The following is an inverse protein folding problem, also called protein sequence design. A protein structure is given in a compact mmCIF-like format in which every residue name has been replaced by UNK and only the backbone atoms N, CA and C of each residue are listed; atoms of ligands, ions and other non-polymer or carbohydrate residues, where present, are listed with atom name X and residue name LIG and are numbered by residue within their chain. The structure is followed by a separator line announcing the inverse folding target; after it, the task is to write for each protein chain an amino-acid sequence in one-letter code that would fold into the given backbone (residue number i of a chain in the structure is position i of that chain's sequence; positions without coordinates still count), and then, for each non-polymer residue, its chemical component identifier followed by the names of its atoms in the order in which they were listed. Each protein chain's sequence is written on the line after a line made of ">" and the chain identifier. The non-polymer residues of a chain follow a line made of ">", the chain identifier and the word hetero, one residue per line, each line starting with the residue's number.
data_IF_630050101230
#
_entry.id   IF_630050101230
#
_cell.length_a   1.000
_cell.length_b   1.000
_cell.length_c   1.000
_cell.angle_alpha   90.00
_cell.angle_beta   90.00
_cell.angle_gamma   90.00
#
_symmetry.space_group_name_H-M   'P 1'
#
loop_
_entity.id
_entity.type
_entity.pdbx_description
1 polymer ?
#
# COMPACT_ATOMS: atom_id res chain seq x y z
N UNK A 1 17.21 -5.42 -8.05
CA UNK A 1 17.10 -3.71 -8.86
C UNK A 1 17.13 -2.68 -7.63
N UNK A 2 17.98 -2.04 -8.08
CA UNK A 2 18.09 -0.75 -6.99
C UNK A 2 17.77 0.27 -7.68
N UNK A 3 16.77 0.50 -6.93
CA UNK A 3 16.22 2.32 -7.29
C UNK A 3 16.69 2.85 -7.29
N UNK A 4 17.34 3.89 -7.90
CA UNK A 4 17.72 5.09 -7.49
C UNK A 4 16.69 5.73 -6.71
N UNK A 5 17.16 6.59 -5.65
CA UNK A 5 16.70 7.87 -4.90
C UNK A 5 16.07 9.08 -6.30
N UNK A 6 16.50 9.54 -7.11
CA UNK A 6 16.04 10.01 -7.94
C UNK A 6 14.89 9.78 -8.51
N UNK A 7 14.82 8.32 -8.87
CA UNK A 7 13.70 7.48 -9.69
C UNK A 7 12.51 7.23 -8.48
N UNK A 8 12.67 7.33 -7.30
CA UNK A 8 11.74 7.10 -6.34
C UNK A 8 10.97 8.22 -6.35
N UNK A 9 11.42 9.74 -6.25
CA UNK A 9 10.73 11.07 -6.09
C UNK A 9 9.93 10.87 -6.71
N UNK A 10 9.92 10.75 -7.90
CA UNK A 10 8.77 11.04 -9.09
C UNK A 10 7.81 9.42 -9.46
N UNK A 11 7.68 8.62 -8.41
CA UNK A 11 6.97 7.39 -8.43
C UNK A 11 6.44 7.60 -7.22
N UNK A 12 4.70 6.92 -7.49
CA UNK A 12 3.93 6.94 -6.12
C UNK A 12 4.02 5.64 -6.22
N UNK A 13 4.09 4.16 -5.16
CA UNK A 13 3.71 3.85 -4.99
C UNK A 13 2.21 2.95 -3.75
N UNK A 14 1.55 2.62 -4.58
CA UNK A 14 -0.09 2.09 -3.63
C UNK A 14 -0.47 0.68 -4.24
N UNK A 15 -1.17 0.60 -3.02
CA UNK A 15 -1.55 -1.17 -3.10
C UNK A 15 -2.86 -1.08 -3.27
N UNK A 16 -3.76 -1.98 -4.22
CA UNK A 16 -5.21 -1.69 -4.21
C UNK A 16 -5.09 -3.22 -4.00
N UNK A 17 -6.61 -3.11 -2.94
CA UNK A 17 -6.80 -4.59 -2.23
C UNK A 17 -8.26 -4.63 -2.92
N UNK A 18 -8.59 -5.76 -2.99
CA UNK A 18 -9.78 -6.74 -3.23
C UNK A 18 -10.32 -7.17 -2.85
N UNK A 19 -11.14 -7.98 -2.60
CA UNK A 19 -12.02 -9.33 -2.09
C UNK A 19 -13.17 -10.07 -2.66
N UNK A 20 -13.44 -11.32 -2.57
CA UNK A 20 -14.18 -11.81 -3.02
C UNK A 20 -14.18 -12.77 -1.85
N UNK A 21 -15.31 -13.71 -1.69
CA UNK A 21 -15.62 -14.17 -0.46
C UNK A 21 -14.62 -15.53 -0.32
N UNK A 22 -13.95 -15.76 -1.33
CA UNK A 22 -13.09 -16.57 -0.97
C UNK A 22 -11.78 -16.27 -0.87
N UNK A 23 -10.97 -14.77 -1.44
CA UNK A 23 -9.83 -14.92 -1.96
C UNK A 23 -9.36 -12.98 -1.60
N UNK A 24 -8.31 -12.42 -0.95
CA UNK A 24 -8.16 -11.50 -1.38
C UNK A 24 -7.25 -10.84 -2.43
N UNK A 25 -7.02 -10.06 -2.88
CA UNK A 25 -6.17 -9.64 -4.43
C UNK A 25 -5.77 -8.61 -3.94
N UNK A 26 -4.28 -8.32 -3.86
CA UNK A 26 -3.55 -7.22 -3.73
C UNK A 26 -2.82 -6.53 -4.49
N UNK A 27 -2.76 -5.63 -5.55
CA UNK A 27 -2.28 -5.26 -6.63
C UNK A 27 -1.30 -4.31 -6.33
N UNK A 28 0.32 -4.14 -6.49
CA UNK A 28 0.88 -3.60 -6.27
C UNK A 28 1.06 -2.61 -7.49
N UNK A 29 1.56 -1.93 -7.42
CA UNK A 29 1.10 -0.61 -8.73
C UNK A 29 2.37 0.57 -8.23
N UNK A 30 2.38 1.69 -9.48
CA UNK A 30 3.14 2.49 -9.21
C UNK A 30 3.02 3.30 -10.71
N UNK A 31 2.22 4.66 -10.14
CA UNK A 31 1.86 5.77 -10.81
C UNK A 31 3.22 6.95 -11.26
N UNK A 32 3.33 6.97 -11.89
CA UNK A 32 4.20 8.10 -12.38
C UNK A 32 3.53 9.46 -13.05
N UNK A 33 4.47 10.38 -12.39
CA UNK A 33 3.99 11.36 -12.61
C UNK A 33 3.53 12.23 -14.63
N UNK A 34 2.30 12.50 -14.75
CA UNK A 34 2.17 12.48 -15.75
C UNK A 34 1.45 11.56 -16.62
N UNK A 35 1.33 10.83 -16.11
CA UNK A 35 0.84 9.25 -16.59
C UNK A 35 -0.33 8.83 -15.44
N UNK A 36 -1.48 8.90 -16.30
CA UNK A 36 -3.02 8.80 -15.32
C UNK A 36 -3.02 7.41 -14.91
N UNK A 37 -2.72 6.74 -15.81
CA UNK A 37 -2.62 5.33 -15.10
C UNK A 37 -1.66 4.73 -14.22
N UNK A 38 -2.08 3.64 -13.04
CA UNK A 38 -1.48 3.13 -12.41
C UNK A 38 -0.85 2.03 -13.23
N UNK A 39 0.14 1.56 -13.08
CA UNK A 39 0.90 0.16 -13.21
C UNK A 39 0.90 -0.70 -12.71
N UNK A 40 0.26 -2.03 -12.53
CA UNK A 40 0.58 -2.92 -12.01
C UNK A 40 1.42 -3.66 -12.11
N UNK A 41 2.11 -3.67 -10.74
CA UNK A 41 3.51 -4.24 -10.97
C UNK A 41 3.62 -6.06 -10.47
N UNK A 42 2.64 -6.08 -9.65
CA UNK A 42 2.72 -7.87 -8.76
C UNK A 42 1.24 -7.80 -8.49
N UNK A 43 0.04 -8.71 -8.62
CA UNK A 43 -0.47 -9.05 -8.11
C UNK A 43 -0.49 -10.39 -6.97
N UNK A 44 -0.64 -10.18 -5.83
CA UNK A 44 -0.89 -11.28 -4.94
C UNK A 44 -2.15 -11.93 -4.63
N UNK A 45 -2.43 -13.31 -4.49
CA UNK A 45 -3.63 -14.00 -4.29
C UNK A 45 -3.53 -14.03 -2.91
N UNK A 46 -4.69 -13.97 -1.74
CA UNK A 46 -4.36 -14.60 -0.38
C UNK A 46 -5.72 -15.46 -0.06
N UNK A 47 -5.64 -16.36 0.78
CA UNK A 47 -6.83 -16.91 1.23
C UNK A 47 -7.36 -15.55 2.51
N UNK A 48 -8.30 -15.38 2.64
CA UNK A 48 -8.78 -14.67 3.91
C UNK A 48 -7.59 -15.12 4.97
N UNK A 49 -7.42 -16.16 5.27
CA UNK A 49 -6.60 -15.94 6.62
C UNK A 49 -5.67 -15.54 6.53
N UNK A 50 -4.85 -16.12 5.45
CA UNK A 50 -3.19 -15.47 5.13
C UNK A 50 -3.17 -14.08 5.40
N UNK A 51 -4.31 -13.13 4.67
CA UNK A 51 -4.70 -11.88 4.53
C UNK A 51 -4.61 -11.25 5.54
N UNK A 52 -5.21 -11.79 6.63
CA UNK A 52 -5.22 -11.25 8.11
C UNK A 52 -3.76 -11.71 8.99
N UNK A 53 -3.32 -12.77 8.70
CA UNK A 53 -2.24 -12.94 9.05
C UNK A 53 -1.21 -12.15 8.87
N UNK A 54 -0.89 -11.38 7.65
CA UNK A 54 -0.21 -10.57 6.53
C UNK A 54 -0.58 -9.07 7.61
N UNK A 55 -1.77 -9.49 7.64
CA UNK A 55 -1.89 -7.64 8.51
C UNK A 55 -1.27 -8.11 9.78
N UNK A 56 -1.59 -8.88 10.85
CA UNK A 56 -0.92 -8.94 12.17
C UNK A 56 0.41 -8.47 11.58
N UNK A 57 1.67 -9.20 10.64
CA UNK A 57 2.61 -9.70 11.04
C UNK A 57 3.18 -7.83 10.27
N UNK A 58 2.45 -7.18 9.26
CA UNK A 58 2.94 -6.02 8.77
C UNK A 58 3.03 -5.17 10.06
N UNK A 59 2.10 -5.24 10.98
CA UNK A 59 1.56 -4.20 11.88
C UNK A 59 2.41 -4.70 13.27
N UNK A 60 2.89 -6.07 13.70
CA UNK A 60 4.02 -5.74 14.41
C UNK A 60 5.09 -5.59 13.74
N UNK A 61 5.81 -5.84 12.68
CA UNK A 61 7.00 -5.10 12.03
C UNK A 61 6.90 -3.86 11.70
N UNK A 62 5.61 -3.12 11.82
CA UNK A 62 5.57 -1.43 11.59
C UNK A 62 6.22 -1.12 13.38
N UNK A 63 5.29 -1.61 13.85
CA UNK A 63 5.85 -1.28 15.53
C UNK A 63 6.99 -1.46 15.86
N UNK A 64 7.69 -2.12 15.59
CA UNK A 64 9.51 -2.58 15.91
C UNK A 64 9.84 -1.56 14.98
N UNK A 65 9.52 -1.18 13.91
CA UNK A 65 10.47 -0.30 12.78
C UNK A 65 10.32 1.16 13.77
N UNK A 66 8.72 1.68 14.04
CA UNK A 66 8.65 2.97 14.78
C UNK A 66 9.68 3.04 16.22
N UNK A 67 10.14 1.83 16.83
CA UNK A 67 10.58 1.83 17.83
C UNK A 67 12.31 2.29 17.93
N UNK A 68 12.46 1.77 16.80
CA UNK A 68 13.74 1.65 17.23
C UNK A 68 14.16 2.80 16.00
N UNK A 69 13.39 3.11 14.64
CA UNK A 69 14.13 3.85 13.73
C UNK A 69 13.24 5.21 13.73
N UNK A 70 12.04 5.27 14.38
CA UNK A 70 10.98 6.32 14.30
C UNK A 70 9.72 6.73 14.15
N UNK A 71 8.90 7.00 13.80
CA UNK A 71 7.26 7.03 13.61
C UNK A 71 7.66 7.25 12.02
N UNK A 72 6.91 6.93 11.41
CA UNK A 72 6.48 6.89 9.95
C UNK A 72 5.41 7.82 9.80
N UNK A 73 5.61 8.88 9.70
CA UNK A 73 4.15 9.23 8.85
C UNK A 73 3.75 9.36 7.85
N UNK A 74 2.58 9.40 7.27
CA UNK A 74 1.70 9.52 6.17
C UNK A 74 1.02 10.61 5.63
N UNK A 75 1.17 12.01 4.82
CA UNK A 75 1.31 12.69 4.54
C UNK A 75 0.02 13.01 4.22
N UNK A 76 -0.90 13.55 4.94
CA UNK A 76 -1.77 13.80 4.36
C UNK A 76 -2.45 14.72 3.31
N UNK A 77 -2.41 14.84 2.23
CA UNK A 77 -2.21 16.21 1.26
C UNK A 77 -3.70 17.12 1.54
N UNK A 78 -4.48 16.37 1.55
CA UNK A 78 -5.29 17.16 1.41
C UNK A 78 -6.55 16.35 2.56
N UNK A 79 -7.19 17.00 3.23
CA UNK A 79 -8.62 16.75 3.77
C UNK A 79 -10.08 16.86 3.17
N UNK A 80 -10.07 15.41 2.43
CA UNK A 80 -11.14 15.18 1.93
C UNK A 80 -12.24 15.58 2.34
N UNK A 81 -13.25 16.34 2.50
CA UNK A 81 -14.68 16.69 3.29
C UNK A 81 -15.61 15.66 3.21
N UNK A 82 -14.88 14.39 2.37
CA UNK A 82 -16.23 13.77 2.90
C UNK A 82 -15.30 12.36 2.93
N UNK A 83 -15.46 11.96 4.05
CA UNK A 83 -14.57 10.95 4.18
C UNK A 83 -15.46 9.41 4.63
N UNK A 84 -16.08 9.59 3.33
CA UNK A 84 -16.76 8.22 3.55
C UNK A 84 -15.76 7.27 3.33
N UNK A 85 -16.38 6.05 3.72
CA UNK A 85 -14.95 4.80 3.97
C UNK A 85 -14.46 4.57 2.06
N UNK A 86 -12.97 4.68 2.49
CA UNK A 86 -12.45 4.36 1.01
C UNK A 86 -12.09 3.08 1.20
N UNK A 87 -12.37 1.66 0.51
CA UNK A 87 -12.36 0.74 1.03
C UNK A 87 -11.10 0.19 0.05
N UNK A 88 -9.65 -0.84 -0.04
CA UNK A 88 -9.44 -1.08 -0.71
C UNK A 88 -8.38 -0.42 -0.81
N UNK A 89 -7.76 0.85 -0.64
CA UNK A 89 -6.76 1.67 -0.89
C UNK A 89 -5.31 1.68 -0.10
N UNK A 90 -4.62 1.52 -0.25
CA UNK A 90 -3.18 2.11 0.63
C UNK A 90 -2.52 2.78 -0.17
#
# INVERSE_FOLDING_TARGET
>A
GVSSAASDVYKRQLAIISHSTSEFIIDFATVLPGVQKARVKSRIILTPEHAKRLLRSLQENIVRYESNVGKIEIPSPQPTPDAGPKMGQA
#
